data_IF_054548414790
#
_entry.id   IF_054548414790
#
_cell.length_a   1.000
_cell.length_b   1.000
_cell.length_c   1.000
_cell.angle_alpha   90.00
_cell.angle_beta   90.00
_cell.angle_gamma   90.00
#
_symmetry.space_group_name_H-M   'P 1'
#
loop_
_entity.id
_entity.type
_entity.pdbx_description
1 polymer ?
#
# COMPACT_ATOMS: atom_id res chain seq x y z
N UNK A 1 -19.99 -12.25 22.69
CA UNK A 1 -18.50 -11.95 21.96
C UNK A 1 -17.52 -13.00 21.78
N UNK A 2 -16.89 -13.46 21.59
CA UNK A 2 -16.11 -14.64 21.65
C UNK A 2 -14.52 -13.17 21.44
N UNK A 3 -13.53 -13.20 22.55
CA UNK A 3 -12.31 -12.18 22.50
C UNK A 3 -11.66 -12.79 21.68
N UNK A 4 -11.12 -12.10 20.55
CA UNK A 4 -10.59 -11.86 19.29
C UNK A 4 -9.19 -12.01 20.00
N UNK A 5 -8.73 -13.19 20.12
CA UNK A 5 -7.09 -13.75 20.17
C UNK A 5 -6.29 -12.97 19.35
N UNK A 6 -5.26 -12.95 20.00
CA UNK A 6 -3.87 -12.37 18.79
C UNK A 6 -3.25 -12.88 17.73
N UNK A 7 -3.85 -14.41 18.51
CA UNK A 7 -3.38 -15.91 17.54
C UNK A 7 -4.49 -15.96 16.63
N UNK A 8 -6.01 -15.04 16.19
CA UNK A 8 -7.17 -15.19 15.74
C UNK A 8 -6.17 -14.53 13.95
N UNK A 9 -6.17 -15.63 13.12
CA UNK A 9 -6.13 -15.21 11.74
C UNK A 9 -6.59 -14.32 11.24
N UNK A 10 -7.71 -13.49 11.54
CA UNK A 10 -8.46 -12.27 11.38
C UNK A 10 -7.67 -11.39 11.58
N UNK A 11 -7.83 -11.43 13.56
CA UNK A 11 -6.70 -9.99 13.51
C UNK A 11 -5.42 -10.00 12.94
N UNK A 12 -4.43 -11.18 12.64
CA UNK A 12 -3.15 -10.99 11.65
C UNK A 12 -3.41 -10.43 10.79
N UNK A 13 -4.72 -10.22 9.81
CA UNK A 13 -4.57 -9.87 8.51
C UNK A 13 -5.42 -8.96 8.54
N UNK A 14 -5.96 -8.28 9.49
CA UNK A 14 -6.33 -6.46 10.14
C UNK A 14 -5.17 -5.65 10.20
N UNK A 15 -4.11 -6.54 10.74
CA UNK A 15 -2.74 -6.16 11.29
C UNK A 15 -2.21 -5.41 10.47
N UNK A 16 -1.64 -6.76 9.40
CA UNK A 16 -1.16 -6.44 7.93
C UNK A 16 -1.71 -5.26 7.50
N UNK A 17 -3.09 -4.95 7.04
CA UNK A 17 -3.49 -4.01 5.95
C UNK A 17 -3.20 -2.95 6.88
N UNK A 18 -3.51 -2.75 8.02
CA UNK A 18 -3.22 -1.50 8.76
C UNK A 18 -1.40 -1.17 8.49
N UNK A 19 -0.96 -1.97 8.85
CA UNK A 19 0.81 -1.70 8.53
C UNK A 19 0.88 -1.18 6.87
N UNK A 20 0.63 -1.86 5.74
CA UNK A 20 0.01 -1.46 4.52
C UNK A 20 -0.07 0.00 4.61
N UNK A 21 -1.30 0.60 5.43
CA UNK A 21 -1.64 1.93 4.88
C UNK A 21 -0.84 2.83 5.76
N UNK A 22 -0.01 2.24 7.09
CA UNK A 22 1.00 3.44 7.63
C UNK A 22 1.94 3.81 6.86
N UNK A 23 2.86 2.34 5.54
CA UNK A 23 3.33 2.54 5.38
C UNK A 23 3.01 3.38 4.16
N UNK A 24 2.03 3.30 3.51
CA UNK A 24 1.56 3.96 2.20
C UNK A 24 1.59 5.40 2.74
N UNK A 25 1.06 5.97 3.93
CA UNK A 25 1.24 7.84 4.19
C UNK A 25 2.66 8.04 4.58
N UNK A 26 3.25 7.14 5.13
CA UNK A 26 4.90 7.66 4.80
C UNK A 26 5.34 7.73 3.88
N UNK A 27 5.14 6.93 2.68
CA UNK A 27 5.86 7.48 1.80
C UNK A 27 5.57 8.34 0.52
N UNK A 28 3.71 8.29 0.82
CA UNK A 28 3.00 9.78 0.32
C UNK A 28 3.66 11.18 1.09
N UNK A 29 3.70 10.93 2.38
CA UNK A 29 4.32 12.23 2.98
C UNK A 29 5.48 12.71 2.85
N UNK A 30 6.60 11.66 2.32
CA UNK A 30 7.71 11.79 2.11
C UNK A 30 7.87 12.29 0.53
N UNK A 31 6.70 11.89 -0.17
CA UNK A 31 7.04 12.60 -2.20
C UNK A 31 6.59 13.77 -1.83
N UNK A 32 5.30 14.06 -0.70
CA UNK A 32 5.10 15.48 -1.01
C UNK A 32 6.03 16.31 -0.42
N UNK A 33 6.32 16.00 0.93
CA UNK A 33 7.69 16.92 1.64
C UNK A 33 8.77 17.33 0.65
N UNK A 34 9.28 16.27 -0.15
CA UNK A 34 10.33 16.41 -0.94
C UNK A 34 10.27 17.45 -2.03
N UNK A 35 8.72 16.93 -3.10
CA UNK A 35 8.06 18.10 -4.21
C UNK A 35 8.22 19.06 -3.37
N UNK A 36 7.46 19.69 -1.78
CA UNK A 36 7.32 21.22 -1.51
C UNK A 36 8.80 21.43 -1.17
N UNK A 37 9.72 20.75 -0.53
CA UNK A 37 10.96 21.06 -0.72
C UNK A 37 11.72 21.81 -2.02
N UNK A 38 11.91 20.89 -2.86
CA UNK A 38 11.95 21.04 -4.34
C UNK A 38 11.34 22.43 -4.83
N UNK A 39 9.78 22.15 -4.63
CA UNK A 39 9.42 23.76 -5.65
C UNK A 39 9.98 25.04 -4.46
N UNK A 40 10.19 24.76 -3.06
CA UNK A 40 10.82 26.24 -2.37
C UNK A 40 12.34 26.36 -2.66
N UNK A 41 13.17 25.25 -2.77
CA UNK A 41 14.44 25.70 -3.29
C UNK A 41 14.18 26.33 -4.93
N UNK A 42 14.04 26.02 -5.52
CA UNK A 42 13.51 26.35 -6.87
C UNK A 42 13.16 28.03 -6.88
N UNK A 43 12.01 27.80 -5.70
CA UNK A 43 11.89 29.67 -6.11
C UNK A 43 12.38 30.78 -5.66
N UNK A 44 13.36 30.36 -4.78
CA UNK A 44 14.20 30.70 -4.29
C UNK A 44 15.49 30.99 -5.17
N UNK A 45 15.59 30.52 -5.90
CA UNK A 45 17.18 30.40 -7.04
C UNK A 45 16.45 30.63 -8.07
N UNK A 46 15.68 31.44 -8.11
CA UNK A 46 15.20 31.91 -9.67
C UNK A 46 16.21 33.43 -9.60
N UNK A 47 16.62 34.10 -10.94
CA UNK A 47 17.45 34.73 -11.03
C UNK A 47 16.39 35.90 -12.08
N UNK A 48 16.43 36.97 -11.88
CA UNK A 48 15.52 37.92 -12.23
C UNK A 48 15.80 37.42 -14.32
N UNK A 49 14.29 36.82 -14.68
CA UNK A 49 14.09 36.46 -15.92
C UNK A 49 14.05 35.24 -16.25
N UNK A 50 14.26 33.97 -15.27
CA UNK A 50 14.26 32.70 -15.73
C UNK A 50 12.66 31.97 -15.27
N UNK A 51 11.93 31.47 -15.81
CA UNK A 51 10.90 30.99 -15.88
C UNK A 51 10.74 29.36 -14.89
N UNK A 52 10.06 29.61 -13.53
CA UNK A 52 9.78 28.14 -12.82
C UNK A 52 9.03 27.13 -13.96
N UNK A 53 8.43 27.11 -15.01
CA UNK A 53 7.63 26.70 -16.11
C UNK A 53 9.02 25.81 -16.79
N UNK A 54 9.96 25.28 -16.55
CA UNK A 54 10.95 24.19 -17.20
C UNK A 54 10.36 22.87 -16.76
N UNK A 55 9.46 21.68 -17.82
CA UNK A 55 9.05 20.47 -17.30
C UNK A 55 9.73 19.91 -17.14
N UNK A 56 11.00 19.93 -16.99
CA UNK A 56 12.02 18.99 -16.31
C UNK A 56 11.84 19.26 -14.87
N UNK A 57 11.26 19.86 -14.20
CA UNK A 57 11.32 20.11 -13.01
C UNK A 57 10.37 19.20 -11.99
N UNK A 58 9.00 19.04 -13.33
CA UNK A 58 8.01 18.32 -12.96
C UNK A 58 8.09 17.12 -13.66
N UNK A 59 8.80 16.35 -14.57
CA UNK A 59 9.48 15.28 -15.49
C UNK A 59 9.45 14.21 -13.98
N UNK A 60 10.34 14.50 -12.98
CA UNK A 60 11.09 13.77 -12.02
C UNK A 60 10.37 13.45 -10.94
N UNK A 61 8.57 14.52 -10.40
CA UNK A 61 7.81 14.16 -9.50
C UNK A 61 6.52 13.66 -10.81
N UNK A 62 6.53 13.47 -11.61
CA UNK A 62 5.39 12.66 -12.32
C UNK A 62 5.94 11.23 -12.24
N UNK A 63 7.55 11.45 -12.96
CA UNK A 63 8.31 9.82 -12.80
C UNK A 63 7.64 9.46 -11.48
N UNK A 64 7.91 10.18 -10.43
CA UNK A 64 7.58 9.23 -9.33
C UNK A 64 6.56 8.92 -8.52
N UNK A 65 5.14 9.96 -9.28
CA UNK A 65 4.10 9.61 -8.52
C UNK A 65 3.43 8.88 -9.39
N UNK A 66 3.59 8.20 -11.00
CA UNK A 66 3.01 6.99 -11.24
C UNK A 66 3.35 5.60 -10.14
N UNK A 67 4.56 5.58 -9.48
CA UNK A 67 4.75 4.70 -8.71
C UNK A 67 4.11 4.92 -7.28
N UNK A 68 4.04 5.71 -6.78
CA UNK A 68 3.49 6.56 -5.63
C UNK A 68 1.72 5.92 -5.57
N UNK A 69 1.43 6.33 -7.10
CA UNK A 69 -0.43 6.06 -6.94
C UNK A 69 -0.75 3.99 -7.56
N UNK A 70 0.59 3.63 -8.18
CA UNK A 70 0.92 2.25 -8.11
C UNK A 70 0.43 1.77 -6.76
N UNK A 71 1.29 1.59 -6.13
CA UNK A 71 1.27 1.59 -4.57
C UNK A 71 0.27 1.66 -3.65
N UNK A 72 -0.46 2.94 -4.36
CA UNK A 72 -1.77 3.06 -3.60
C UNK A 72 -2.69 1.93 -3.88
N UNK A 73 -2.58 2.06 -5.39
CA UNK A 73 -3.79 1.05 -5.77
C UNK A 73 -3.79 -0.79 -4.85
N UNK A 74 -2.22 -0.73 -5.12
CA UNK A 74 -2.19 -2.16 -4.27
C UNK A 74 -2.75 -2.40 -2.69
N UNK A 75 -2.33 -1.01 -2.25
CA UNK A 75 -2.65 -0.70 -0.76
C UNK A 75 -4.16 -0.59 -0.40
N UNK A 76 -4.80 0.07 -1.34
CA UNK A 76 -6.84 0.16 -1.57
C UNK A 76 -7.46 -0.11 -1.86
N UNK A 77 -6.75 -1.00 -3.39
CA UNK A 77 -7.81 -1.92 -3.54
C UNK A 77 -7.24 -3.68 -3.71
N UNK A 78 -8.29 -4.36 -2.42
CA UNK A 78 -8.22 -5.48 -2.45
C UNK A 78 -8.18 -6.23 -3.79
N UNK A 79 -6.89 -7.09 -3.95
CA UNK A 79 -7.05 -7.81 -5.13
C UNK A 79 -6.87 -7.41 -6.32
N UNK A 80 -5.66 -6.25 -5.83
CA UNK A 80 -5.26 -5.32 -7.50
C UNK A 80 -4.14 -6.60 -7.74
N UNK A 81 -3.23 -7.41 -7.00
CA UNK A 81 -1.91 -7.84 -7.66
C UNK A 81 -2.38 -9.80 -8.00
N UNK A 82 -3.40 -10.27 -6.97
CA UNK A 82 -3.98 -11.57 -6.87
C UNK A 82 -5.36 -11.73 -7.13
N UNK A 83 -6.44 -10.92 -7.04
CA UNK A 83 -7.41 -10.69 -7.41
C UNK A 83 -8.10 -11.75 -6.32
N UNK A 84 -9.93 -11.09 -5.79
CA UNK A 84 -10.54 -11.36 -4.84
C UNK A 84 -11.14 -12.98 -4.84
N UNK A 85 -10.90 -13.46 -6.00
CA UNK A 85 -10.90 -14.69 -6.67
C UNK A 85 -9.95 -15.69 -5.89
N UNK A 86 -9.07 -14.95 -5.77
CA UNK A 86 -7.68 -16.32 -6.10
C UNK A 86 -7.59 -16.48 -3.95
N UNK A 87 -7.43 -14.88 -3.65
CA UNK A 87 -7.98 -15.41 -2.00
C UNK A 87 -9.27 -15.85 -1.49
N UNK A 88 -10.19 -16.15 -2.06
CA UNK A 88 -11.49 -17.24 -1.81
C UNK A 88 -11.15 -18.29 -1.91
N UNK A 89 -10.33 -18.02 -2.98
CA UNK A 89 -9.96 -20.10 -3.85
C UNK A 89 -8.91 -20.53 -2.42
N UNK A 90 -8.06 -19.40 -1.99
CA UNK A 90 -6.74 -20.01 -0.54
C UNK A 90 -7.54 -20.17 0.38
N UNK A 91 -8.45 -19.21 0.91
CA UNK A 91 -9.06 -19.16 1.96
C UNK A 91 -10.16 -20.75 2.11
N UNK A 92 -10.87 -21.38 1.17
CA UNK A 92 -11.71 -22.12 0.92
C UNK A 92 -10.73 -23.90 0.95
N UNK A 93 -9.48 -23.71 0.16
CA UNK A 93 -8.46 -24.70 0.41
C UNK A 93 -7.95 -25.05 1.77
N UNK A 94 -7.24 -23.88 2.67
CA UNK A 94 -7.27 -23.74 3.82
C UNK A 94 -7.98 -24.49 4.89
N UNK A 95 -9.67 -23.56 5.13
CA UNK A 95 -10.55 -24.56 5.53
C UNK A 95 -10.84 -26.22 5.17
N UNK A 96 -10.71 -26.59 3.88
CA UNK A 96 -11.03 -27.79 3.53
C UNK A 96 -9.97 -28.61 4.20
N UNK A 97 -8.76 -28.13 4.32
CA UNK A 97 -7.35 -28.98 4.44
C UNK A 97 -7.57 -28.90 6.12
N UNK A 98 -7.70 -28.15 7.49
CA UNK A 98 -8.42 -28.21 8.84
C UNK A 98 -9.34 -29.03 8.79
N UNK A 99 -10.56 -29.29 7.82
CA UNK A 99 -11.57 -30.08 7.99
C UNK A 99 -11.16 -31.18 7.90
N UNK A 100 -10.37 -31.51 7.47
CA UNK A 100 -9.48 -33.07 6.72
C UNK A 100 -9.36 -33.55 7.93
N UNK A 101 -7.78 -32.07 8.25
CA UNK A 101 -6.91 -32.84 9.73
C UNK A 101 -8.10 -33.16 10.64
N UNK A 102 -9.12 -32.54 11.23
CA UNK A 102 -9.42 -32.29 12.60
C UNK A 102 -10.75 -34.03 12.06
N UNK A 103 -11.12 -34.44 10.51
CA UNK A 103 -11.79 -35.80 10.85
C UNK A 103 -10.50 -36.82 11.27
N UNK A 104 -9.17 -36.96 10.46
CA UNK A 104 -8.45 -37.59 10.88
C UNK A 104 -7.76 -37.48 12.29
N UNK A 105 -8.22 -36.62 13.02
CA UNK A 105 -7.95 -36.89 14.67
C UNK A 105 -9.24 -37.70 15.57
N UNK A 106 -10.69 -37.34 15.01
CA UNK A 106 -11.56 -37.50 15.52
C UNK A 106 -12.16 -39.02 14.82
N UNK A 107 -10.93 -39.85 14.15
CA UNK A 107 -11.35 -41.21 13.85
C UNK A 107 -10.31 -41.89 14.54
#
# INVERSE_FOLDING_TARGET
MNPISKDDIRYKEAEKRVKKIKNFYVFAFVYFAVNIFILIMNYRQLKPGETIWHLKYFSLPLFWGIGLIGYAINVFVPGAILGRNWEEKKIKKLMEEEKAAQNKYNK
#
